data_IF_073341020101
#
_entry.id   IF_073341020101
#
_cell.length_a   1.000
_cell.length_b   1.000
_cell.length_c   1.000
_cell.angle_alpha   90.00
_cell.angle_beta   90.00
_cell.angle_gamma   90.00
#
_symmetry.space_group_name_H-M   'P 1'
#
loop_
_entity.id
_entity.type
_entity.pdbx_description
1 polymer ?
#
# COMPACT_ATOMS: atom_id res chain seq x y z
N UNK A 1 20.64 24.83 -9.31
CA UNK A 1 21.56 23.93 -10.27
C UNK A 1 20.26 22.83 -9.53
N UNK A 2 20.83 22.80 -8.50
CA UNK A 2 19.68 21.61 -7.86
C UNK A 2 18.38 21.52 -8.56
N UNK A 3 17.37 22.69 -8.46
CA UNK A 3 16.52 23.07 -8.72
C UNK A 3 16.05 22.36 -10.64
N UNK A 4 17.19 23.21 -10.92
CA UNK A 4 17.22 23.15 -12.59
C UNK A 4 17.35 21.95 -13.33
N UNK A 5 18.33 20.83 -12.76
CA UNK A 5 18.34 19.20 -13.04
C UNK A 5 17.15 19.11 -12.46
N UNK A 6 16.08 19.02 -11.25
CA UNK A 6 15.01 19.09 -11.01
C UNK A 6 14.15 18.58 -11.91
N UNK A 7 14.32 20.16 -12.38
CA UNK A 7 12.78 20.35 -13.77
C UNK A 7 13.01 20.04 -14.71
N UNK A 8 14.38 19.84 -14.88
CA UNK A 8 14.59 19.24 -16.34
C UNK A 8 14.46 17.61 -15.99
N UNK A 9 14.61 16.96 -15.30
CA UNK A 9 14.67 15.32 -15.20
C UNK A 9 12.99 15.47 -15.12
N UNK A 10 12.19 16.44 -14.55
CA UNK A 10 10.28 16.38 -14.26
C UNK A 10 9.82 16.39 -15.88
N UNK A 11 10.43 17.34 -16.67
CA UNK A 11 9.94 17.51 -18.15
C UNK A 11 10.22 16.74 -19.29
N UNK A 12 11.09 15.44 -18.45
CA UNK A 12 11.02 14.23 -19.73
C UNK A 12 10.45 13.31 -19.12
N UNK A 13 9.43 13.44 -18.43
CA UNK A 13 7.93 12.54 -18.19
C UNK A 13 8.07 11.29 -17.83
N UNK A 14 7.50 10.38 -18.37
CA UNK A 14 7.47 8.61 -18.35
C UNK A 14 8.77 8.15 -19.01
N UNK A 15 9.77 8.81 -19.88
CA UNK A 15 10.49 8.03 -20.90
C UNK A 15 11.57 8.40 -19.65
N UNK A 16 11.78 9.18 -18.98
CA UNK A 16 12.88 9.49 -17.94
C UNK A 16 14.45 10.21 -18.59
N UNK A 17 15.35 10.92 -18.47
CA UNK A 17 16.44 11.04 -19.00
C UNK A 17 17.71 10.19 -18.73
N UNK A 18 18.56 10.40 -19.60
CA UNK A 18 19.52 9.89 -19.86
C UNK A 18 20.43 10.29 -18.72
N UNK A 19 20.99 9.95 -17.64
CA UNK A 19 22.28 10.13 -17.07
C UNK A 19 23.17 10.81 -17.48
N UNK A 20 23.93 10.22 -18.94
CA UNK A 20 25.05 10.77 -19.72
C UNK A 20 24.31 12.08 -20.42
N UNK A 21 22.88 12.27 -20.78
CA UNK A 21 22.44 13.68 -20.86
C UNK A 21 22.25 14.63 -19.91
N UNK A 22 21.85 14.27 -18.77
CA UNK A 22 22.27 15.14 -17.85
C UNK A 22 23.94 15.38 -17.27
N UNK A 23 24.63 14.74 -17.50
CA UNK A 23 26.26 15.03 -17.33
C UNK A 23 26.42 16.16 -18.47
N UNK A 24 26.00 16.20 -19.95
CA UNK A 24 26.42 16.79 -21.02
C UNK A 24 25.41 18.15 -20.34
N UNK A 25 24.67 18.35 -20.07
CA UNK A 25 23.71 19.30 -19.98
C UNK A 25 24.42 20.44 -19.01
N UNK A 26 24.85 19.67 -17.40
CA UNK A 26 24.90 20.09 -16.34
C UNK A 26 26.28 20.47 -16.15
N UNK A 27 27.39 19.27 -16.74
CA UNK A 27 29.13 19.30 -16.54
C UNK A 27 28.81 18.35 -15.67
N UNK A 28 30.47 18.00 -15.11
CA UNK A 28 30.61 17.82 -14.06
C UNK A 28 30.40 17.17 -12.78
N UNK A 29 29.79 18.70 -11.72
CA UNK A 29 29.21 18.73 -10.95
C UNK A 29 27.76 17.83 -11.17
N UNK A 30 26.81 17.58 -11.96
CA UNK A 30 26.05 17.08 -12.01
C UNK A 30 25.74 15.90 -11.53
N UNK A 31 26.85 15.23 -11.32
CA UNK A 31 27.05 13.40 -10.23
C UNK A 31 26.09 13.85 -8.92
N UNK A 32 27.51 14.85 -8.48
CA UNK A 32 27.16 14.98 -7.14
C UNK A 32 25.55 15.19 -6.34
N UNK A 33 24.83 16.87 -7.50
CA UNK A 33 23.66 16.55 -6.97
C UNK A 33 22.91 15.36 -7.47
N UNK A 34 23.12 14.84 -8.13
CA UNK A 34 22.46 13.82 -8.38
C UNK A 34 22.16 12.82 -7.29
N UNK A 35 23.40 12.52 -6.61
CA UNK A 35 23.85 11.55 -5.31
C UNK A 35 22.76 12.43 -4.31
N UNK A 36 22.77 13.53 -4.36
CA UNK A 36 22.47 14.16 -2.85
C UNK A 36 20.43 14.03 -3.24
N UNK A 37 20.56 14.18 -4.51
CA UNK A 37 18.84 14.53 -5.05
C UNK A 37 18.43 12.62 -4.51
N UNK A 38 19.26 11.57 -4.99
CA UNK A 38 19.02 10.13 -4.49
C UNK A 38 18.91 10.20 -3.18
N UNK A 39 20.07 10.55 -2.50
CA UNK A 39 19.48 10.21 -0.82
C UNK A 39 18.61 11.00 -0.32
N UNK A 40 17.75 12.13 -0.68
CA UNK A 40 16.64 12.65 -0.42
C UNK A 40 15.24 12.10 -0.90
N UNK A 41 15.58 11.10 -1.77
CA UNK A 41 14.93 10.39 -2.49
C UNK A 41 13.77 11.30 -3.32
N UNK A 42 14.39 12.34 -3.86
CA UNK A 42 13.56 13.18 -5.33
C UNK A 42 13.55 12.32 -6.24
N UNK A 43 14.63 11.91 -6.84
CA UNK A 43 15.00 11.12 -8.50
C UNK A 43 15.28 9.93 -7.79
N UNK A 44 15.15 8.78 -8.81
CA UNK A 44 15.32 7.21 -8.89
C UNK A 44 16.05 7.24 -10.24
N UNK A 45 17.06 6.19 -10.19
CA UNK A 45 17.76 6.11 -11.17
C UNK A 45 18.01 4.34 -11.11
N UNK A 46 17.14 4.30 -12.64
CA UNK A 46 17.08 2.43 -13.04
C UNK A 46 17.91 2.58 -13.87
N UNK A 47 18.68 0.83 -14.14
CA UNK A 47 19.70 0.51 -15.34
C UNK A 47 18.74 -0.16 -16.50
N UNK A 48 18.68 0.67 -17.24
CA UNK A 48 17.98 0.02 -18.52
C UNK A 48 18.78 -0.42 -19.70
N UNK A 49 19.44 -1.69 -19.74
CA UNK A 49 20.51 -2.56 -20.56
C UNK A 49 21.88 -1.83 -20.12
N UNK A 50 22.36 -0.90 -21.08
CA UNK A 50 24.10 0.11 -20.96
C UNK A 50 23.43 0.92 -20.68
N UNK A 51 22.28 1.97 -20.22
CA UNK A 51 22.41 3.11 -20.00
C UNK A 51 21.38 3.37 -18.58
N UNK A 52 22.14 4.08 -17.65
CA UNK A 52 20.94 4.67 -16.67
C UNK A 52 20.55 5.92 -17.36
N UNK A 53 18.86 5.65 -16.64
CA UNK A 53 17.96 6.79 -16.58
C UNK A 53 17.47 7.03 -15.39
N UNK A 54 16.91 8.61 -15.38
CA UNK A 54 16.75 9.33 -13.75
C UNK A 54 15.44 9.73 -14.42
N UNK A 55 14.39 9.47 -13.31
CA UNK A 55 13.35 10.12 -13.13
C UNK A 55 13.13 10.43 -12.00
N UNK A 56 12.03 11.29 -11.63
CA UNK A 56 11.56 12.07 -10.08
C UNK A 56 11.07 10.97 -10.13
N UNK A 57 10.70 11.14 -8.63
CA UNK A 57 9.52 10.50 -7.76
C UNK A 57 8.56 10.01 -8.49
N UNK A 58 7.57 11.25 -9.03
CA UNK A 58 6.28 11.07 -8.85
C UNK A 58 6.17 10.47 -10.63
N UNK A 59 7.49 10.58 -11.68
CA UNK A 59 7.55 10.08 -12.83
C UNK A 59 7.84 8.62 -12.80
N UNK A 60 8.00 8.63 -11.94
CA UNK A 60 9.37 6.75 -11.90
C UNK A 60 8.11 5.93 -11.54
N UNK A 61 7.13 6.79 -10.20
CA UNK A 61 6.06 6.08 -10.03
C UNK A 61 5.05 5.74 -11.11
N UNK A 62 5.08 6.75 -11.64
CA UNK A 62 4.00 7.07 -12.60
C UNK A 62 4.01 6.13 -14.13
N UNK A 63 5.56 5.75 -13.98
CA UNK A 63 6.06 4.92 -15.02
C UNK A 63 5.86 3.38 -14.70
N UNK A 64 5.87 3.09 -13.27
CA UNK A 64 5.76 1.63 -12.67
C UNK A 64 4.14 1.10 -12.91
N UNK A 65 3.38 2.24 -12.37
CA UNK A 65 2.07 2.42 -12.75
C UNK A 65 1.44 1.82 -14.31
N UNK A 66 2.37 2.26 -15.11
CA UNK A 66 1.62 2.04 -16.43
C UNK A 66 2.53 0.93 -17.09
N UNK A 67 3.74 0.65 -16.79
CA UNK A 67 4.62 -0.96 -17.02
C UNK A 67 3.70 -1.90 -16.15
N UNK A 68 3.10 -1.52 -15.25
CA UNK A 68 2.47 -2.97 -14.50
C UNK A 68 0.76 -2.21 -14.51
N UNK A 69 -0.34 -3.47 -15.67
CA UNK A 69 -1.87 -2.74 -15.70
C UNK A 69 -2.50 -2.78 -14.28
N UNK A 70 -1.87 -3.99 -13.41
CA UNK A 70 -2.55 -3.86 -12.14
C UNK A 70 -2.00 -2.98 -11.26
N UNK A 71 -1.64 -2.14 -11.14
CA UNK A 71 -0.85 -0.92 -10.12
C UNK A 71 -1.44 0.43 -11.00
N UNK A 72 -2.17 0.38 -11.89
CA UNK A 72 -2.96 1.91 -12.43
C UNK A 72 -3.92 2.66 -11.53
N UNK A 73 -4.32 1.40 -10.10
CA UNK A 73 -5.46 2.37 -9.41
C UNK A 73 -4.43 3.19 -8.14
N UNK A 74 -3.08 3.21 -7.82
CA UNK A 74 -2.64 3.21 -6.45
C UNK A 74 -2.19 4.80 -6.16
N UNK A 75 -1.90 5.96 -7.10
CA UNK A 75 -0.89 7.00 -7.15
C UNK A 75 -1.81 8.59 -7.52
N UNK A 76 -3.25 8.41 -7.49
CA UNK A 76 -3.36 9.77 -8.70
C UNK A 76 -3.90 10.67 -6.98
N UNK A 77 -3.75 10.27 -5.86
CA UNK A 77 -5.00 10.83 -4.84
C UNK A 77 -3.77 11.53 -3.64
N UNK A 78 -1.98 11.24 -3.53
CA UNK A 78 -1.49 11.57 -2.86
C UNK A 78 -0.63 13.06 -2.84
N UNK A 79 -0.73 13.84 -3.92
CA UNK A 79 -0.25 14.92 -4.59
C UNK A 79 -0.86 16.54 -3.75
N UNK A 80 -1.77 16.28 -3.06
CA UNK A 80 -2.47 17.12 -2.32
C UNK A 80 -2.16 17.24 -0.91
N UNK A 81 -1.14 17.15 -0.14
CA UNK A 81 -1.20 17.77 1.63
C UNK A 81 0.44 17.98 1.74
N UNK A 82 0.74 19.47 1.56
CA UNK A 82 1.17 20.44 2.38
C UNK A 82 0.91 21.15 3.17
N UNK A 83 1.16 21.09 5.03
CA UNK A 83 0.94 21.36 6.10
C UNK A 83 -0.45 20.66 6.39
N UNK A 84 -0.41 20.01 7.47
CA UNK A 84 -0.48 21.23 8.99
C UNK A 84 -0.06 20.40 10.09
N UNK A 85 1.23 20.87 10.90
CA UNK A 85 1.41 21.31 12.21
C UNK A 85 0.46 21.67 13.16
N UNK A 86 -0.63 21.04 13.95
CA UNK A 86 -0.38 21.51 15.38
C UNK A 86 -1.32 20.29 16.23
N UNK A 87 -0.89 19.89 17.37
CA UNK A 87 -1.90 19.65 18.40
C UNK A 87 -3.07 19.45 18.54
N UNK A 88 -3.51 18.77 20.02
CA UNK A 88 -4.40 17.44 19.93
C UNK A 88 -5.79 18.08 20.68
N UNK A 89 -6.82 17.97 20.05
CA UNK A 89 -8.58 17.65 19.98
C UNK A 89 -9.14 17.41 19.29
N UNK A 90 -10.02 16.39 19.36
CA UNK A 90 -11.30 16.14 18.82
C UNK A 90 -10.92 14.35 18.13
N UNK A 91 -10.59 13.15 18.83
CA UNK A 91 -10.55 11.61 18.49
C UNK A 91 -11.13 10.68 17.91
N UNK A 92 -12.52 11.88 17.49
CA UNK A 92 -13.51 10.62 16.79
C UNK A 92 -13.82 11.11 15.58
N UNK A 93 -13.76 12.29 14.90
CA UNK A 93 -14.09 12.85 13.46
C UNK A 93 -12.72 12.84 12.72
N UNK A 94 -11.18 12.60 13.41
CA UNK A 94 -10.02 12.33 12.43
C UNK A 94 -10.51 10.74 12.59
N UNK A 95 -10.27 10.09 13.21
CA UNK A 95 -11.09 8.68 13.13
C UNK A 95 -11.64 8.26 11.66
N UNK A 96 -13.26 8.80 11.47
CA UNK A 96 -13.92 8.87 10.50
C UNK A 96 -13.07 9.09 9.41
N UNK A 97 -12.64 9.75 9.50
CA UNK A 97 -11.62 10.90 7.83
C UNK A 97 -10.75 9.79 7.77
N UNK A 98 -10.04 9.26 8.51
CA UNK A 98 -8.89 8.25 8.22
C UNK A 98 -9.31 7.09 7.84
N UNK A 99 -10.23 6.42 8.60
CA UNK A 99 -11.04 5.04 7.71
C UNK A 99 -11.19 5.04 6.43
N UNK A 100 -12.08 6.30 5.94
CA UNK A 100 -12.47 7.10 5.06
C UNK A 100 -11.41 7.33 3.79
N UNK A 101 -10.48 7.61 4.29
CA UNK A 101 -9.06 7.18 3.46
C UNK A 101 -8.39 6.25 3.32
N UNK A 102 -8.05 5.12 4.53
CA UNK A 102 -7.73 4.28 4.45
C UNK A 102 -8.66 3.03 3.51
N UNK A 103 -9.89 3.29 3.49
CA UNK A 103 -11.00 2.65 2.71
C UNK A 103 -10.71 2.65 1.12
N UNK A 104 -9.93 3.60 0.59
CA UNK A 104 -9.24 3.62 -0.34
C UNK A 104 -8.33 3.83 -1.38
N UNK A 105 -6.89 3.10 0.42
CA UNK A 105 -5.58 3.30 -0.20
C UNK A 105 -5.27 1.70 -0.02
N UNK A 106 -5.78 0.68 0.08
CA UNK A 106 -5.33 -0.30 0.11
C UNK A 106 -6.53 -1.36 0.36
N UNK A 107 -6.85 -2.36 -0.29
CA UNK A 107 -7.79 -3.21 0.07
C UNK A 107 -7.43 -4.52 1.21
N UNK A 108 -6.02 -4.68 1.20
CA UNK A 108 -5.68 -5.22 2.58
C UNK A 108 -6.10 -4.52 4.50
N UNK A 109 -5.24 -3.31 4.22
CA UNK A 109 -5.78 -2.39 5.20
C UNK A 109 -7.69 -2.08 5.57
N UNK A 110 -8.22 -1.83 4.07
CA UNK A 110 -9.57 -1.92 4.60
C UNK A 110 -10.57 -3.17 4.73
N UNK A 111 -9.92 -4.37 4.04
CA UNK A 111 -9.82 -5.70 4.91
C UNK A 111 -10.22 -5.71 6.17
N UNK A 112 -8.70 -5.75 6.89
CA UNK A 112 -8.15 -5.46 8.29
C UNK A 112 -9.13 -4.98 8.97
N UNK A 113 -9.19 -3.75 8.61
CA UNK A 113 -10.14 -3.27 9.64
C UNK A 113 -11.57 -3.45 9.62
N UNK A 114 -12.20 -3.75 8.58
CA UNK A 114 -13.64 -4.78 8.97
C UNK A 114 -13.91 -5.99 9.12
N UNK A 115 -12.23 -6.56 9.07
CA UNK A 115 -12.12 -7.66 10.02
C UNK A 115 -12.39 -8.00 10.97
N UNK A 116 -11.30 -6.98 11.65
CA UNK A 116 -11.55 -6.78 12.99
C UNK A 116 -12.28 -5.90 14.02
N UNK A 117 -13.50 -5.62 13.13
CA UNK A 117 -14.78 -5.03 13.54
C UNK A 117 -15.20 -6.16 13.56
N UNK A 118 -15.59 -6.83 12.64
CA UNK A 118 -16.58 -8.01 12.32
C UNK A 118 -16.15 -9.03 13.91
N UNK A 119 -14.70 -9.53 14.31
CA UNK A 119 -14.32 -10.07 14.99
C UNK A 119 -14.94 -9.07 16.84
N UNK A 120 -14.80 -8.01 17.10
CA UNK A 120 -14.89 -7.24 17.60
C UNK A 120 -16.82 -7.21 18.18
N UNK A 121 -17.21 -6.69 17.35
CA UNK A 121 -19.04 -6.80 17.22
C UNK A 121 -19.46 -8.18 16.99
N UNK A 122 -18.72 -9.16 16.68
CA UNK A 122 -19.50 -10.28 17.31
C UNK A 122 -19.19 -11.80 18.06
N UNK A 123 -18.01 -11.18 18.80
CA UNK A 123 -17.56 -11.65 19.95
C UNK A 123 -18.76 -12.12 21.01
N UNK A 124 -18.55 -13.63 20.73
CA UNK A 124 -19.01 -14.13 22.07
C UNK A 124 -18.13 -14.08 23.24
N UNK A 125 -18.79 -14.47 24.00
CA UNK A 125 -17.96 -14.18 25.82
C UNK A 125 -16.69 -14.56 25.73
N UNK A 126 -16.48 -15.54 24.66
CA UNK A 126 -15.01 -16.78 24.46
C UNK A 126 -14.19 -16.16 23.16
N UNK A 127 -14.73 -14.99 22.53
CA UNK A 127 -14.10 -14.30 21.48
C UNK A 127 -13.79 -14.76 20.44
N UNK A 128 -13.89 -16.44 20.06
CA UNK A 128 -14.37 -17.06 18.88
C UNK A 128 -15.31 -17.11 17.91
N UNK A 129 -14.93 -16.76 16.51
CA UNK A 129 -16.06 -16.40 15.52
C UNK A 129 -15.49 -17.28 14.26
N UNK A 130 -16.98 -17.95 13.78
CA UNK A 130 -16.90 -18.50 12.43
C UNK A 130 -16.16 -18.11 11.64
N UNK A 131 -15.19 -18.03 11.13
CA UNK A 131 -14.85 -17.91 9.65
C UNK A 131 -16.48 -17.52 8.33
N UNK A 132 -17.22 -18.48 8.17
CA UNK A 132 -18.33 -18.35 7.46
C UNK A 132 -19.41 -17.08 7.78
N UNK A 133 -19.23 -17.06 9.08
CA UNK A 133 -19.86 -15.17 9.55
C UNK A 133 -19.10 -14.73 9.12
N UNK A 134 -17.83 -13.97 9.03
CA UNK A 134 -17.36 -13.16 9.18
C UNK A 134 -17.19 -12.68 7.56
N UNK A 135 -16.93 -13.94 6.86
CA UNK A 135 -17.11 -14.21 5.06
C UNK A 135 -18.50 -13.51 4.38
N UNK A 136 -19.15 -13.95 5.66
CA UNK A 136 -20.79 -13.60 4.93
C UNK A 136 -20.81 -12.09 4.97
N UNK A 137 -20.31 -11.59 6.28
CA UNK A 137 -20.67 -9.90 6.23
C UNK A 137 -19.39 -9.50 4.97
N UNK A 138 -18.27 -10.25 4.91
CA UNK A 138 -17.36 -8.96 4.24
C UNK A 138 -17.37 -9.08 3.00
N UNK A 139 -18.18 -10.12 2.46
CA UNK A 139 -18.01 -10.58 1.20
C UNK A 139 -20.18 -9.87 0.70
N UNK A 140 -20.44 -9.40 1.05
CA UNK A 140 -21.85 -8.83 1.15
C UNK A 140 -21.27 -7.27 0.96
N UNK A 141 -21.03 -7.27 2.00
CA UNK A 141 -20.49 -5.26 1.89
C UNK A 141 -19.54 -4.95 1.03
N UNK A 142 -18.28 -5.87 0.87
CA UNK A 142 -17.85 -5.28 -0.32
C UNK A 142 -17.62 -6.17 -1.67
N UNK A 143 -18.25 -6.87 -2.01
CA UNK A 143 -19.24 -7.53 -3.24
C UNK A 143 -17.65 -8.44 -3.54
N UNK A 144 -17.23 -8.82 -2.92
CA UNK A 144 -16.23 -10.17 -2.99
C UNK A 144 -16.57 -11.53 -3.08
N UNK A 145 -15.40 -12.46 -4.15
CA UNK A 145 -15.65 -13.83 -3.45
C UNK A 145 -15.47 -14.06 -2.49
N UNK A 146 -16.33 -15.23 -2.39
CA UNK A 146 -15.49 -16.67 -1.02
C UNK A 146 -14.12 -16.84 -1.07
N UNK A 147 -13.86 -17.18 -2.48
CA UNK A 147 -12.69 -17.91 -2.92
C UNK A 147 -11.20 -16.58 -2.42
N UNK A 148 -11.85 -15.28 -2.44
CA UNK A 148 -10.96 -13.56 -2.85
C UNK A 148 -10.83 -13.73 -0.83
N UNK A 149 -11.75 -13.43 -0.22
CA UNK A 149 -12.32 -13.78 1.24
C UNK A 149 -11.02 -14.52 1.79
N UNK A 150 -10.82 -15.58 1.75
CA UNK A 150 -9.89 -16.71 1.91
C UNK A 150 -8.69 -16.35 1.50
N UNK A 151 -8.51 -15.83 0.84
CA UNK A 151 -7.08 -15.84 0.46
C UNK A 151 -6.77 -14.18 1.23
N UNK A 152 -7.25 -12.95 0.95
CA UNK A 152 -6.69 -12.14 1.89
C UNK A 152 -7.19 -12.67 3.63
N UNK A 153 -7.87 -13.35 3.33
CA UNK A 153 -7.70 -13.83 5.26
C UNK A 153 -6.65 -13.99 5.88
N UNK A 154 -6.15 -15.18 4.91
CA UNK A 154 -4.83 -16.48 5.32
C UNK A 154 -3.55 -15.68 4.96
N UNK A 155 -3.42 -14.35 4.22
CA UNK A 155 -2.38 -13.23 3.92
C UNK A 155 -2.84 -12.27 5.04
N UNK A 156 -3.55 -11.72 5.75
CA UNK A 156 -3.95 -11.30 6.73
C UNK A 156 -3.32 -11.90 8.27
N UNK A 157 -3.99 -12.79 8.45
CA UNK A 157 -3.29 -13.95 9.90
C UNK A 157 -1.84 -14.19 9.69
N UNK A 158 -1.51 -14.27 8.31
CA UNK A 158 0.00 -14.79 8.51
C UNK A 158 1.28 -13.73 8.28
N UNK A 159 0.57 -12.43 8.41
CA UNK A 159 1.34 -11.17 8.07
C UNK A 159 0.98 -10.89 9.73
N UNK A 160 -0.22 -11.12 10.86
CA UNK A 160 -0.13 -10.43 11.82
C UNK A 160 -0.45 -11.81 12.73
N UNK A 161 0.57 -12.94 12.19
CA UNK A 161 0.18 -14.17 13.62
C UNK A 161 0.23 -13.53 14.93
N UNK A 162 0.81 -12.40 15.79
CA UNK A 162 1.01 -11.91 16.88
C UNK A 162 -0.75 -11.59 17.68
N UNK A 163 -1.09 -11.40 16.41
CA UNK A 163 -3.03 -10.39 16.47
C UNK A 163 -3.92 -11.66 16.46
N UNK A 164 -3.91 -12.89 16.06
CA UNK A 164 -4.86 -13.57 15.90
C UNK A 164 -4.94 -14.73 15.95
N UNK A 165 -5.63 -15.78 16.42
CA UNK A 165 -5.62 -17.19 16.92
C UNK A 165 -6.59 -17.64 15.92
N UNK A 166 -6.10 -18.92 14.98
CA UNK A 166 -7.08 -19.81 14.40
C UNK A 166 -6.79 -20.57 15.00
N UNK A 167 -8.32 -21.57 14.75
CA UNK A 167 -8.89 -22.94 15.35
C UNK A 167 -9.22 -23.83 13.96
N UNK A 168 -9.13 -24.99 14.16
CA UNK A 168 -9.91 -26.20 12.89
C UNK A 168 -11.34 -26.18 13.26
N UNK A 169 -11.66 -26.17 14.58
CA UNK A 169 -13.34 -26.27 14.04
C UNK A 169 -13.62 -25.35 12.99
N UNK A 170 -14.94 -26.07 13.05
CA UNK A 170 -16.11 -25.73 11.80
C UNK A 170 -16.65 -26.42 10.70
N UNK A 171 -17.29 -25.52 9.80
CA UNK A 171 -17.90 -26.62 8.90
C UNK A 171 -17.03 -25.56 7.73
N UNK A 172 -16.49 -24.70 8.23
CA UNK A 172 -15.73 -23.56 6.68
C UNK A 172 -14.56 -22.96 7.21
N UNK A 173 -13.36 -22.33 6.27
CA UNK A 173 -12.21 -22.01 6.76
C UNK A 173 -11.00 -22.13 5.76
N UNK A 174 -10.36 -21.18 6.56
CA UNK A 174 -9.26 -20.99 5.33
C UNK A 174 -7.78 -21.99 6.05
N UNK A 175 -7.28 -22.23 4.53
CA UNK A 175 -6.04 -23.24 4.50
C UNK A 175 -4.64 -22.64 5.23
N UNK A 176 -4.03 -23.11 5.95
CA UNK A 176 -2.89 -22.47 6.32
C UNK A 176 -2.03 -23.37 6.72
N UNK A 177 -0.70 -23.55 5.74
CA UNK A 177 0.43 -24.78 5.70
C UNK A 177 -0.12 -26.27 5.26
N UNK A 178 -1.09 -25.96 5.00
CA UNK A 178 -1.67 -27.56 4.61
C UNK A 178 -3.14 -27.75 5.77
N UNK A 179 -3.26 -27.03 6.40
CA UNK A 179 -4.37 -27.21 7.68
C UNK A 179 -5.59 -26.68 7.90
N UNK A 180 -6.93 -26.63 7.84
CA UNK A 180 -7.92 -25.59 7.78
C UNK A 180 -8.37 -25.26 8.87
N UNK A 181 -8.70 -24.04 8.96
CA UNK A 181 -9.44 -23.11 10.07
C UNK A 181 -10.33 -22.15 10.11
N UNK A 182 -11.26 -23.11 10.75
CA UNK A 182 -12.89 -22.62 10.76
C UNK A 182 -13.41 -21.32 11.98
N UNK A 183 -12.36 -21.33 12.48
CA UNK A 183 -12.40 -20.11 13.82
C UNK A 183 -11.41 -19.29 13.85
N UNK A 184 -11.78 -17.94 14.11
CA UNK A 184 -10.81 -17.39 14.67
C UNK A 184 -11.16 -16.16 15.65
N UNK A 185 -10.31 -15.85 16.43
CA UNK A 185 -10.35 -14.72 17.28
C UNK A 185 -9.33 -13.98 17.67
N UNK A 186 -9.24 -12.57 17.90
CA UNK A 186 -8.29 -11.69 18.69
C UNK A 186 -7.86 -12.12 19.68
N UNK A 187 -6.30 -11.63 19.93
CA UNK A 187 -5.00 -12.70 21.14
C UNK A 187 -5.13 -11.30 21.83
#
# INVERSE_FOLDING_TARGET
MEDEILKKVSSSGLNGIKRIELKRTFGKNCENVLETLIEKQQVFVEKKANTYFVWTKENYLSKRLQDNPKCKLTLSSTTKSKYVKSEPTNHMHDLQNTINVLHQINPNIDFKIEFDKCLTESSTSIGWMPFSQIRKKICESKQISSDYFYTLASELVEKHRENYEISSGGKEGIMTRGLVHGFVRNV
#
